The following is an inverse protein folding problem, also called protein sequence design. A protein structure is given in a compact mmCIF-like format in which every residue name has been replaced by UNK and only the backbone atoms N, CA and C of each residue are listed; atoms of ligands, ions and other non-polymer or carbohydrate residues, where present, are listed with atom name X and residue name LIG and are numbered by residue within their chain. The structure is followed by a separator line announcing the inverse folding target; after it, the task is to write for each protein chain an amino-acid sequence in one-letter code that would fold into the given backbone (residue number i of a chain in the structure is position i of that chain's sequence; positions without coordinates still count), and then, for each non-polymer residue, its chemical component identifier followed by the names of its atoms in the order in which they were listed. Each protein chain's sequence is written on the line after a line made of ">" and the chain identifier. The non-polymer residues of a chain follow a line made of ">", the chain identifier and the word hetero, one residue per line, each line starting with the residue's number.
data_IF_052117034103
#
_entry.id   IF_052117034103
#
_cell.length_a   1.000
_cell.length_b   1.000
_cell.length_c   1.000
_cell.angle_alpha   90.00
_cell.angle_beta   90.00
_cell.angle_gamma   90.00
#
_symmetry.space_group_name_H-M   'P 1'
#
loop_
_entity.id
_entity.type
_entity.pdbx_description
1 polymer ?
#
# COMPACT_ATOMS: atom_id res chain seq x y z
N UNK A 1 -11.62 -11.39 -10.87
CA UNK A 1 -11.80 -10.81 -9.68
C UNK A 1 -10.25 -9.51 -9.79
N UNK A 2 -10.30 -8.51 -10.63
CA UNK A 2 -9.09 -8.25 -10.65
C UNK A 2 -9.19 -6.86 -10.15
N UNK A 3 -10.80 -5.74 -10.13
CA UNK A 3 -11.33 -4.85 -9.27
C UNK A 3 -10.67 -4.55 -7.79
N UNK A 4 -9.83 -5.38 -7.39
CA UNK A 4 -9.29 -5.04 -6.50
C UNK A 4 -7.55 -4.76 -6.23
N UNK A 5 -6.98 -4.89 -7.89
CA UNK A 5 -5.90 -4.30 -7.20
C UNK A 5 -5.46 -2.76 -7.79
N UNK A 6 -4.39 -1.97 -7.11
CA UNK A 6 -4.35 -1.18 -6.81
C UNK A 6 -3.44 -0.52 -8.01
N UNK A 7 -4.19 0.16 -8.97
CA UNK A 7 -2.70 0.89 -9.73
C UNK A 7 -2.77 2.33 -9.81
N UNK A 8 -1.06 1.44 -9.36
CA UNK A 8 0.04 2.94 -9.20
C UNK A 8 0.63 3.77 -10.16
N UNK A 9 -0.48 3.52 -11.28
CA UNK A 9 0.00 4.50 -12.68
C UNK A 9 -1.00 5.92 -12.12
N UNK A 10 -2.10 5.80 -11.08
CA UNK A 10 -2.91 6.79 -10.99
C UNK A 10 -2.23 7.48 -9.60
N UNK A 11 -2.81 8.73 -9.77
CA UNK A 11 -2.49 9.89 -8.39
C UNK A 11 -2.62 9.38 -7.00
N UNK A 12 -1.75 9.53 -6.49
CA UNK A 12 -1.63 9.22 -5.13
C UNK A 12 -2.78 9.41 -4.19
N UNK A 13 -3.21 10.53 -4.63
CA UNK A 13 -4.84 11.18 -4.06
C UNK A 13 -5.60 10.04 -4.37
N UNK A 14 -6.04 9.81 -5.70
CA UNK A 14 -6.93 8.66 -6.72
C UNK A 14 -6.87 7.36 -5.44
N UNK A 15 -5.73 7.36 -5.49
CA UNK A 15 -5.30 5.51 -4.82
C UNK A 15 -6.17 5.76 -3.88
N UNK A 16 -5.46 6.69 -2.59
CA UNK A 16 -6.36 6.96 -1.33
C UNK A 16 -7.49 6.75 -1.56
N UNK A 17 -8.17 7.62 -2.24
CA UNK A 17 -10.10 7.35 -2.28
C UNK A 17 -10.31 6.30 -2.86
N UNK A 18 -9.88 5.42 -3.64
CA UNK A 18 -10.00 4.08 -3.53
C UNK A 18 -9.95 2.88 -2.62
N UNK A 19 -8.67 3.37 -1.74
CA UNK A 19 -8.62 2.31 -0.78
C UNK A 19 -9.67 2.32 0.30
N UNK A 20 -9.82 4.11 0.64
CA UNK A 20 -11.30 4.28 1.34
C UNK A 20 -12.39 3.88 0.85
N UNK A 21 -12.80 3.99 -0.37
CA UNK A 21 -13.85 3.49 -1.46
C UNK A 21 -14.30 1.85 -1.16
N UNK A 22 -13.25 1.35 -1.03
CA UNK A 22 -13.08 -0.09 -1.01
C UNK A 22 -13.40 -0.60 -0.02
N UNK A 23 -12.71 -0.17 0.98
CA UNK A 23 -13.00 -0.60 2.86
C UNK A 23 -14.21 -0.21 3.43
N UNK A 24 -14.77 -1.57 3.92
CA UNK A 24 -14.67 -2.51 4.28
C UNK A 24 -14.29 -3.96 3.06
N UNK A 25 -15.13 -4.00 2.40
CA UNK A 25 -15.16 -5.08 1.11
C UNK A 25 -15.59 -4.39 0.00
N UNK A 26 -15.05 -4.56 -1.25
CA UNK A 26 -13.87 -5.36 -1.44
C UNK A 26 -12.18 -5.61 -1.29
N UNK A 27 -11.95 -4.13 -0.48
CA UNK A 27 -10.37 -3.78 0.20
C UNK A 27 -9.65 -3.78 -1.37
N UNK A 28 -9.03 -2.75 -0.98
CA UNK A 28 -7.58 -2.68 -1.99
C UNK A 28 -6.63 -3.50 -1.53
N UNK A 29 -5.90 -3.81 -3.10
CA UNK A 29 -4.74 -4.78 -2.57
C UNK A 29 -3.67 -4.90 -3.38
N UNK A 30 -2.58 -4.90 -3.14
CA UNK A 30 -1.23 -5.20 -4.04
C UNK A 30 -0.55 -6.42 -3.92
N UNK A 31 0.43 -6.13 -5.00
CA UNK A 31 1.64 -7.46 -4.93
C UNK A 31 2.52 -6.94 -3.77
N UNK A 32 2.92 -7.92 -3.07
CA UNK A 32 4.24 -7.76 -2.49
C UNK A 32 5.09 -8.73 -2.10
N UNK A 33 6.39 -8.89 -2.67
CA UNK A 33 7.05 -10.14 -2.66
C UNK A 33 6.34 -11.70 -3.13
N UNK A 34 5.42 -11.42 -4.10
CA UNK A 34 4.83 -12.44 -4.66
C UNK A 34 3.23 -12.72 -4.21
N UNK A 35 3.64 -12.02 -2.71
CA UNK A 35 2.35 -12.39 -1.88
C UNK A 35 1.20 -11.26 -2.32
N UNK A 36 -0.19 -11.46 -2.00
CA UNK A 36 -0.83 -10.42 -1.87
C UNK A 36 -0.88 -9.36 -0.57
N UNK A 37 -1.23 -8.30 -0.29
CA UNK A 37 -1.29 -7.57 0.63
C UNK A 37 -2.44 -6.59 0.31
N UNK A 38 -3.55 -6.75 1.46
CA UNK A 38 -4.49 -5.82 1.32
C UNK A 38 -4.23 -4.57 2.21
N UNK A 39 -4.63 -3.62 1.74
CA UNK A 39 -4.60 -2.45 2.43
C UNK A 39 -5.78 -1.59 2.85
N UNK A 40 -5.83 -1.72 4.00
CA UNK A 40 -7.15 -0.96 4.65
C UNK A 40 -7.86 0.26 5.16
N UNK A 41 -6.26 0.79 5.78
CA UNK A 41 -5.80 2.43 5.57
C UNK A 41 -4.76 2.52 5.03
N UNK A 42 -4.31 4.12 4.94
CA UNK A 42 -3.35 4.14 4.11
C UNK A 42 -3.04 5.74 4.38
N UNK A 43 -1.87 6.60 3.85
CA UNK A 43 -2.03 8.25 3.96
C UNK A 43 -1.64 8.21 2.67
N UNK A 44 -1.17 9.53 2.00
CA UNK A 44 -0.67 9.40 0.74
C UNK A 44 0.19 11.26 0.93
N UNK A 45 1.31 11.10 0.18
CA UNK A 45 2.26 12.30 0.35
C UNK A 45 2.23 12.78 -1.25
N UNK A 46 2.19 14.26 -1.32
CA UNK A 46 2.51 14.30 -3.04
C UNK A 46 3.88 14.81 -2.56
N UNK A 47 4.94 14.35 -2.46
CA UNK A 47 6.59 14.30 -3.05
C UNK A 47 6.53 13.35 -4.33
N UNK A 48 7.33 14.26 -4.99
CA UNK A 48 7.79 13.73 -6.25
C UNK A 48 8.31 12.03 -6.35
N UNK A 49 7.62 11.02 -6.54
CA UNK A 49 8.15 9.86 -6.37
C UNK A 49 9.76 9.91 -7.77
N UNK A 50 10.68 9.67 -6.89
CA UNK A 50 12.38 9.98 -7.53
C UNK A 50 12.28 8.38 -7.92
N UNK A 51 11.43 7.52 -7.93
CA UNK A 51 11.25 6.42 -8.65
C UNK A 51 10.17 5.20 -9.64
N UNK A 52 9.89 4.51 -10.52
CA UNK A 52 8.65 3.71 -11.11
C UNK A 52 7.04 3.28 -10.23
N UNK A 53 6.50 4.06 -10.72
CA UNK A 53 5.21 3.92 -10.15
C UNK A 53 5.25 2.34 -9.56
N UNK A 54 4.06 1.98 -8.81
CA UNK A 54 4.45 0.49 -8.43
C UNK A 54 5.60 -0.10 -7.27
N UNK A 55 6.59 0.69 -7.28
CA UNK A 55 8.02 0.38 -6.81
C UNK A 55 7.16 0.91 -5.27
N UNK A 56 8.02 0.22 -4.15
CA UNK A 56 7.82 0.85 -2.63
C UNK A 56 9.21 1.28 -2.31
N UNK A 57 9.12 2.35 -1.40
CA UNK A 57 10.47 2.11 -0.40
C UNK A 57 9.82 2.04 1.50
N UNK A 58 11.12 1.17 1.73
CA UNK A 58 10.60 0.93 3.30
C UNK A 58 12.09 1.50 4.29
N UNK A 59 11.60 2.07 5.22
CA UNK A 59 12.73 1.94 6.42
C UNK A 59 13.11 0.31 6.98
N UNK A 60 12.59 -0.73 6.61
CA UNK A 60 12.05 -1.78 7.48
C UNK A 60 11.81 -1.72 8.57
N UNK A 61 11.84 -0.55 9.49
CA UNK A 61 11.51 -0.33 10.60
C UNK A 61 10.03 0.13 10.86
N UNK A 62 9.56 1.33 10.40
CA UNK A 62 8.53 2.01 10.64
C UNK A 62 7.51 2.23 9.74
N UNK A 63 8.29 2.74 8.32
CA UNK A 63 7.41 3.22 7.09
C UNK A 63 7.77 2.18 6.02
N UNK A 64 6.65 1.95 4.98
CA UNK A 64 6.64 1.51 3.67
C UNK A 64 5.74 2.16 3.35
N UNK A 65 6.14 3.18 2.02
CA UNK A 65 5.55 3.83 1.15
C UNK A 65 5.68 3.39 -0.57
N UNK A 66 4.43 3.05 -1.00
CA UNK A 66 4.90 2.75 -2.40
C UNK A 66 4.54 3.77 -3.05
N UNK A 67 5.56 4.22 -4.95
CA UNK A 67 5.20 5.23 -5.78
C UNK A 67 4.19 5.12 -6.30
N UNK A 68 3.33 6.41 -6.07
CA UNK A 68 1.95 6.62 -7.31
C UNK A 68 2.99 7.36 -8.68
N UNK A 69 2.00 8.04 -9.17
CA UNK A 69 2.03 8.87 -10.84
C UNK A 69 2.75 9.86 -10.05
N UNK A 70 2.46 10.12 -8.90
CA UNK A 70 2.63 12.48 -8.53
C UNK A 70 2.59 12.07 -7.12
N UNK A 71 2.91 11.41 -6.60
CA UNK A 71 3.14 10.65 -4.93
C UNK A 71 3.52 9.87 -4.40
N UNK A 72 3.57 9.42 -3.16
CA UNK A 72 3.89 8.31 -2.64
C UNK A 72 1.94 7.87 -1.31
N UNK A 73 2.06 6.91 -1.24
CA UNK A 73 0.92 6.20 -0.72
C UNK A 73 1.55 5.44 0.63
N UNK A 74 1.59 5.83 2.24
CA UNK A 74 1.80 4.96 3.16
C UNK A 74 1.26 4.50 3.78
N UNK A 75 0.54 3.21 3.27
CA UNK A 75 -0.59 2.44 3.95
C UNK A 75 0.26 2.14 5.27
N UNK A 76 -0.51 2.45 6.51
CA UNK A 76 -1.09 2.34 7.95
C UNK A 76 -1.46 0.66 8.49
N UNK A 77 -2.52 0.22 7.73
CA UNK A 77 -3.12 -0.65 8.15
C UNK A 77 -3.13 -1.76 7.00
N UNK A 78 -2.21 -2.79 7.17
CA UNK A 78 -2.19 -3.92 6.14
C UNK A 78 -2.52 -5.55 6.72
N UNK A 79 -3.03 -6.02 5.52
CA UNK A 79 -2.91 -7.58 6.19
C UNK A 79 -2.31 -8.39 4.67
N UNK A 80 -1.26 -8.90 5.27
CA UNK A 80 -0.40 -9.55 4.18
C UNK A 80 -1.49 -10.93 4.16
N UNK A 81 -1.19 -11.78 2.92
CA UNK A 81 -2.04 -13.44 3.20
C UNK A 81 -1.39 -14.21 3.69
N UNK A 82 -2.06 -15.05 4.42
CA UNK A 82 -2.13 -15.75 5.44
C UNK A 82 -1.80 -14.94 6.93
N UNK A 83 -1.62 -13.44 6.75
CA UNK A 83 -1.30 -12.66 8.55
C UNK A 83 -2.91 -12.12 9.13
N UNK A 84 -2.74 -11.89 9.86
CA UNK A 84 -3.92 -10.90 10.39
C UNK A 84 -3.44 -9.46 9.81
N UNK A 85 -4.79 -9.02 9.90
CA UNK A 85 -4.87 -7.09 9.87
C UNK A 85 -3.77 -6.98 10.78
N UNK A 86 -2.75 -5.94 10.82
CA UNK A 86 -1.88 -5.06 11.49
C UNK A 86 -1.44 -3.72 11.27
N UNK A 87 -1.09 -3.37 12.15
CA UNK A 87 -0.19 -1.82 11.41
C UNK A 87 1.18 -1.90 10.75
N UNK A 88 1.49 -0.85 10.24
CA UNK A 88 2.72 -1.10 9.31
C UNK A 88 3.76 -1.21 10.14
N UNK A 89 3.67 -0.75 11.36
CA UNK A 89 5.59 -1.09 12.48
C UNK A 89 5.37 -2.37 12.77
N UNK A 90 4.09 -3.16 12.85
CA UNK A 90 4.32 -4.78 13.46
C UNK A 90 3.97 -5.22 11.96
N UNK A 91 3.47 -5.22 11.18
CA UNK A 91 4.15 -5.68 9.77
C UNK A 91 5.52 -5.53 9.72
N UNK A 92 6.20 -4.27 9.48
CA UNK A 92 7.68 -4.42 8.98
C UNK A 92 8.71 -5.17 10.33
N UNK A 93 8.32 -4.99 11.46
CA UNK A 93 8.98 -6.03 12.73
C UNK A 93 8.96 -7.22 12.17
N UNK A 94 7.98 -8.40 11.53
CA UNK A 94 7.43 -9.78 11.48
C UNK A 94 7.90 -9.97 9.97
N UNK A 95 8.31 -8.58 9.01
CA UNK A 95 8.27 -9.09 7.34
C UNK A 95 9.41 -7.85 7.21
N UNK A 96 10.73 -9.02 6.56
CA UNK A 96 11.84 -8.46 6.30
C UNK A 96 11.79 -7.95 4.66
N UNK A 97 11.59 -6.43 4.51
CA UNK A 97 11.16 -6.60 3.15
C UNK A 97 13.01 -6.25 2.19
#
# INVERSE_FOLDING_TARGET
>A
KEDCVIDWTQPAENIYNLIRGLSPAPTASTTLNGKILKIYNAEFDQTEPGIQPGGFLTDNKTHLKFAAADGFVCPTDVQLEGKKRMGIEEFLRGVKL
#
